data_IF_455869100235
#
_entry.id   IF_455869100235
#
_cell.length_a   1.000
_cell.length_b   1.000
_cell.length_c   1.000
_cell.angle_alpha   90.00
_cell.angle_beta   90.00
_cell.angle_gamma   90.00
#
_symmetry.space_group_name_H-M   'P 1'
#
loop_
_entity.id
_entity.type
_entity.pdbx_description
1 polymer ?
#
# COMPACT_ATOMS: atom_id res chain seq x y z
N UNK A 1 15.28 -3.50 9.63
CA UNK A 1 13.76 -2.65 9.19
C UNK A 1 12.85 -2.48 10.25
N UNK A 2 11.90 -3.92 10.76
CA UNK A 2 10.86 -3.94 11.94
C UNK A 2 11.12 -3.08 13.26
N UNK A 3 12.23 -2.68 13.55
CA UNK A 3 12.31 -1.59 15.05
C UNK A 3 12.32 -0.11 14.81
N UNK A 4 12.64 -0.16 13.03
CA UNK A 4 12.39 1.36 12.76
C UNK A 4 10.66 1.39 12.26
N UNK A 5 10.11 0.79 11.68
CA UNK A 5 9.12 0.97 11.40
C UNK A 5 7.76 1.16 13.12
N UNK A 6 8.87 0.49 13.80
CA UNK A 6 7.76 0.49 15.54
C UNK A 6 7.98 1.77 15.97
N UNK A 7 9.06 2.12 15.91
CA UNK A 7 9.25 3.82 16.22
C UNK A 7 8.51 4.61 15.66
N UNK A 8 8.45 4.19 14.28
CA UNK A 8 7.53 5.63 13.29
C UNK A 8 6.31 5.31 14.15
N UNK A 9 5.59 4.06 14.34
CA UNK A 9 4.31 4.07 14.71
C UNK A 9 3.92 4.64 16.31
N UNK A 10 5.11 4.40 17.05
CA UNK A 10 4.89 5.27 18.43
C UNK A 10 4.96 6.50 18.42
N UNK A 11 5.59 7.10 17.49
CA UNK A 11 5.99 8.18 17.52
C UNK A 11 4.43 9.34 16.95
N UNK A 12 3.62 8.26 16.14
CA UNK A 12 2.39 9.39 15.44
C UNK A 12 1.66 8.71 16.31
N UNK A 13 0.45 10.19 16.48
CA UNK A 13 -0.72 10.16 17.42
C UNK A 13 -1.72 8.96 16.85
N UNK A 14 -2.60 8.69 17.75
CA UNK A 14 -3.03 7.67 17.89
C UNK A 14 -3.92 7.48 16.83
N UNK A 15 -4.45 9.07 16.78
CA UNK A 15 -6.00 9.26 15.84
C UNK A 15 -5.09 10.17 14.32
N UNK A 16 -4.08 9.11 14.10
CA UNK A 16 -3.51 9.96 12.81
C UNK A 16 -4.09 9.13 11.51
N UNK A 17 -4.64 10.15 10.90
CA UNK A 17 -5.51 9.36 9.80
C UNK A 17 -4.82 9.20 8.65
N UNK A 18 -4.76 7.89 7.40
CA UNK A 18 -3.83 7.77 6.69
C UNK A 18 -4.10 8.95 5.52
N UNK A 19 -2.86 9.36 4.91
CA UNK A 19 -3.30 10.36 4.08
C UNK A 19 -4.25 10.34 2.61
N UNK A 20 -5.06 11.15 2.10
CA UNK A 20 -6.23 11.16 1.39
C UNK A 20 -7.16 10.07 1.19
N UNK A 21 -7.48 9.25 3.27
CA UNK A 21 -8.06 8.14 3.33
C UNK A 21 -9.48 8.25 2.61
N UNK A 22 -10.15 9.24 2.85
CA UNK A 22 -11.26 9.67 1.73
C UNK A 22 -11.62 9.00 0.16
N UNK A 23 -10.69 9.55 -0.49
CA UNK A 23 -10.47 9.42 -1.74
C UNK A 23 -9.86 7.92 -2.16
N UNK A 24 -8.84 7.43 -1.34
CA UNK A 24 -8.36 5.93 -1.80
C UNK A 24 -9.76 4.69 -0.73
N UNK A 25 -9.67 5.24 0.15
CA UNK A 25 -11.20 4.24 0.49
C UNK A 25 -11.98 4.40 -0.42
N UNK A 26 -12.49 5.27 -0.80
CA UNK A 26 -13.19 5.31 -2.47
C UNK A 26 -13.17 4.56 -3.69
N UNK A 27 -11.86 4.50 -3.88
CA UNK A 27 -11.22 4.17 -4.85
C UNK A 27 -11.10 2.49 -4.10
N UNK A 28 -10.89 1.88 -2.98
CA UNK A 28 -10.94 0.43 -2.88
C UNK A 28 -12.17 0.16 -2.96
N UNK A 29 -12.92 0.98 -2.03
CA UNK A 29 -14.45 -0.40 -2.45
C UNK A 29 -15.10 -0.10 -3.78
N UNK A 30 -14.47 0.62 -4.62
CA UNK A 30 -15.49 0.42 -6.18
C UNK A 30 -14.76 -0.37 -6.65
N UNK A 31 -13.39 -0.88 -6.31
CA UNK A 31 -13.22 -2.18 -7.02
C UNK A 31 -12.90 -3.54 -6.40
N UNK A 32 -13.67 -3.66 -5.16
CA UNK A 32 -13.86 -4.98 -4.38
C UNK A 32 -15.40 -5.01 -3.67
N UNK A 33 -15.59 -6.47 -3.89
CA UNK A 33 -17.23 -7.17 -3.83
C UNK A 33 -17.30 -7.53 -2.42
N UNK A 34 -18.34 -7.75 -1.76
CA UNK A 34 -18.72 -8.66 -0.71
C UNK A 34 -18.22 -9.79 -0.36
N UNK A 35 -17.60 -10.79 0.40
CA UNK A 35 -17.41 -12.23 -0.20
C UNK A 35 -15.88 -12.35 -0.46
N UNK A 36 -15.31 -11.29 -1.02
CA UNK A 36 -13.76 -11.06 -1.64
C UNK A 36 -12.89 -11.27 -0.23
N UNK A 37 -12.19 -12.18 -0.47
CA UNK A 37 -10.88 -12.08 0.31
C UNK A 37 -9.48 -10.81 0.05
N UNK A 38 -9.33 -10.16 0.54
CA UNK A 38 -8.85 -8.81 0.57
C UNK A 38 -7.45 -9.06 1.08
N UNK A 39 -6.64 -8.87 0.34
CA UNK A 39 -5.16 -8.50 1.81
C UNK A 39 -5.01 -7.53 1.61
N UNK A 40 -5.04 -6.64 2.78
CA UNK A 40 -4.44 -4.87 3.22
C UNK A 40 -2.77 -5.12 3.57
N UNK A 41 -2.33 -5.18 2.23
CA UNK A 41 -0.62 -5.11 2.95
C UNK A 41 -0.12 -3.48 2.91
N UNK A 42 0.66 -3.93 4.28
CA UNK A 42 0.85 -2.58 4.95
C UNK A 42 -0.24 -1.91 4.96
N UNK A 43 -1.33 -2.32 6.14
CA UNK A 43 -2.49 -2.27 6.87
C UNK A 43 -2.76 -1.18 7.63
N UNK A 44 -1.21 -1.20 7.99
CA UNK A 44 -0.93 -0.02 9.44
C UNK A 44 -2.08 0.05 10.41
N UNK A 45 -2.59 1.02 10.80
CA UNK A 45 -3.31 1.00 12.12
C UNK A 45 -5.12 0.25 11.88
N UNK A 46 -4.90 -0.03 10.81
CA UNK A 46 -6.14 -1.29 9.91
C UNK A 46 -7.25 -0.37 9.68
N UNK A 47 -7.05 0.78 9.10
CA UNK A 47 -8.40 2.16 8.71
C UNK A 47 -9.29 1.02 7.34
N UNK A 48 -8.46 1.02 6.50
CA UNK A 48 -8.54 0.25 5.09
C UNK A 48 -8.88 -1.33 5.33
N UNK A 49 -8.39 -1.89 6.27
CA UNK A 49 -9.36 -3.15 6.79
C UNK A 49 -10.46 -3.37 7.69
N UNK A 50 -10.28 -2.32 8.33
CA UNK A 50 -12.02 -2.02 8.88
C UNK A 50 -13.26 -1.41 8.05
N UNK A 51 -12.89 -0.66 6.69
CA UNK A 51 -13.57 -0.30 5.73
C UNK A 51 -13.85 -1.37 4.76
N UNK A 52 -12.93 -2.54 4.69
CA UNK A 52 -13.19 -3.98 3.85
C UNK A 52 -14.49 -4.59 4.54
N UNK A 53 -13.78 -5.28 5.87
CA UNK A 53 -14.84 -5.40 6.57
C UNK A 53 -16.27 -5.14 6.50
N UNK A 54 -16.51 -3.50 7.30
CA UNK A 54 -17.94 -2.97 6.95
C UNK A 54 -18.40 -3.01 5.79
N UNK A 55 -17.70 -3.29 4.39
CA UNK A 55 -17.93 -3.37 3.14
C UNK A 55 -18.48 -4.98 3.20
N UNK A 56 -18.64 -5.87 3.55
CA UNK A 56 -18.73 -7.63 3.57
C UNK A 56 -17.73 -8.14 3.01
N UNK A 57 -16.00 -7.53 3.08
CA UNK A 57 -15.47 -8.42 2.60
C UNK A 57 -14.95 -8.70 3.77
N UNK A 58 -13.57 -9.55 3.23
CA UNK A 58 -12.91 -10.64 4.05
C UNK A 58 -11.01 -10.08 4.19
N UNK A 59 -11.20 -8.61 5.20
CA UNK A 59 -9.72 -8.51 5.06
C UNK A 59 -9.06 -9.28 5.70
N UNK A 60 -7.33 -9.38 5.26
CA UNK A 60 -6.48 -10.02 6.41
C UNK A 60 -5.27 -8.74 5.93
N UNK A 61 -4.78 -8.27 7.43
CA UNK A 61 -4.42 -7.04 7.39
C UNK A 61 -2.89 -7.80 7.72
N UNK A 62 -1.86 -7.54 7.04
CA UNK A 62 -0.16 -7.79 6.82
C UNK A 62 0.23 -6.32 7.23
N UNK A 63 1.24 -6.06 8.20
CA UNK A 63 2.47 -5.02 8.50
C UNK A 63 3.59 -5.47 8.97
N UNK A 64 4.92 -5.02 8.76
CA UNK A 64 6.17 -5.25 9.31
C UNK A 64 5.98 -4.62 10.53
N UNK A 65 5.05 -3.93 11.19
CA UNK A 65 5.22 -3.02 12.45
C UNK A 65 4.30 -3.89 13.10
N UNK A 66 4.63 -4.00 14.28
CA UNK A 66 3.54 -4.74 16.11
C UNK A 66 3.11 -3.63 16.05
N UNK A 67 3.59 -2.41 16.65
CA UNK A 67 2.64 -1.43 17.11
C UNK A 67 1.36 -1.11 15.94
N UNK A 68 1.72 -1.03 14.57
CA UNK A 68 0.76 -0.94 13.93
C UNK A 68 -0.66 -2.08 14.19
N UNK A 69 -0.18 -3.30 13.89
CA UNK A 69 -0.91 -4.40 14.43
C UNK A 69 -1.81 -4.44 15.95
N UNK A 70 -1.15 -3.54 16.40
CA UNK A 70 -1.63 -3.78 17.82
C UNK A 70 -2.64 -2.31 18.20
N UNK A 71 -2.67 -1.66 16.90
CA UNK A 71 -3.83 -0.21 17.32
C UNK A 71 -4.53 -0.74 16.20
N UNK A 72 -4.21 -1.69 14.83
CA UNK A 72 -5.62 -2.25 13.91
C UNK A 72 -6.55 -3.08 14.76
N UNK A 73 -5.80 -4.08 15.62
CA UNK A 73 -6.41 -4.92 16.58
C UNK A 73 -7.40 -4.61 17.60
N UNK A 74 -7.03 -2.84 18.51
CA UNK A 74 -7.36 -2.16 19.35
C UNK A 74 -9.06 -1.66 18.13
N UNK A 75 -8.78 -1.19 17.27
CA UNK A 75 -9.75 -0.57 16.17
C UNK A 75 -10.89 -1.62 15.95
N UNK A 76 -10.56 -2.59 15.62
CA UNK A 76 -11.46 -4.26 15.52
C UNK A 76 -11.40 -5.00 16.24
N UNK A 77 -11.51 -5.43 16.92
CA UNK A 77 -11.13 -6.79 17.30
C UNK A 77 -11.79 -7.87 16.65
N UNK A 78 -10.90 -9.17 16.35
CA UNK A 78 -11.39 -10.29 15.22
C UNK A 78 -11.09 -9.66 14.33
N UNK A 79 -10.13 -8.57 13.35
CA UNK A 79 -9.41 -8.84 12.17
C UNK A 79 -8.24 -10.00 12.05
N UNK A 80 -8.46 -10.49 11.37
CA UNK A 80 -7.02 -11.26 10.61
C UNK A 80 -6.02 -10.48 10.61
N UNK A 81 -5.05 -10.52 11.65
CA UNK A 81 -3.87 -9.75 11.04
C UNK A 81 -2.29 -10.33 11.36
N UNK A 82 -1.64 -10.11 10.77
CA UNK A 82 -0.63 -10.85 10.71
C UNK A 82 0.97 -9.90 10.71
N UNK A 83 1.38 -10.31 11.83
CA UNK A 83 3.06 -9.68 11.32
C UNK A 83 3.67 -10.47 10.32
N UNK A 84 4.41 -9.25 9.35
CA UNK A 84 5.21 -9.86 8.39
C UNK A 84 7.03 -9.38 8.35
N UNK A 85 7.55 -9.68 8.87
CA UNK A 85 9.34 -9.52 8.83
C UNK A 85 9.58 -8.86 7.19
N UNK A 86 10.49 -8.17 7.24
CA UNK A 86 10.73 -7.50 5.81
C UNK A 86 11.77 -8.39 5.65
N UNK A 87 11.16 -9.18 4.50
CA UNK A 87 12.31 -10.13 3.37
C UNK A 87 12.22 -11.53 3.52
N UNK A 88 10.74 -11.49 4.38
CA UNK A 88 10.13 -12.94 4.38
C UNK A 88 9.23 -13.46 3.19
N UNK A 89 8.46 -14.31 3.03
CA UNK A 89 7.54 -14.79 2.60
C UNK A 89 6.45 -14.07 3.00
N UNK A 90 4.98 -13.43 2.00
CA UNK A 90 3.95 -13.31 2.73
C UNK A 90 3.14 -14.32 3.51
N UNK A 91 2.80 -14.27 4.93
CA UNK A 91 1.94 -15.29 5.88
C UNK A 91 1.16 -16.25 4.98
N UNK A 92 0.56 -16.10 3.47
CA UNK A 92 -0.50 -16.31 3.19
C UNK A 92 -0.27 -17.48 1.67
N UNK A 93 -1.18 -18.67 2.06
CA UNK A 93 -0.74 -19.30 0.52
C UNK A 93 -1.16 -19.03 -1.22
N UNK A 94 -0.44 -19.57 -1.54
CA UNK A 94 -0.38 -19.62 -3.10
C UNK A 94 -2.03 -19.34 -3.02
N UNK A 95 -2.18 -18.17 -4.23
CA UNK A 95 -3.66 -17.97 -5.22
C UNK A 95 -4.66 -17.56 -3.88
N UNK A 96 -4.31 -17.44 -2.35
CA UNK A 96 -4.95 -17.54 -1.84
C UNK A 96 -6.08 -16.53 -1.14
N UNK A 97 -5.90 -15.54 -2.25
CA UNK A 97 -6.25 -14.08 -1.98
C UNK A 97 -7.13 -13.38 -3.07
N UNK A 98 -8.29 -13.01 -3.48
CA UNK A 98 -8.98 -12.23 -4.93
C UNK A 98 -8.10 -10.69 -5.19
N UNK A 99 -8.09 -10.26 -4.20
CA UNK A 99 -7.78 -8.64 -4.35
C UNK A 99 -6.50 -8.31 -3.65
N UNK A 100 -5.51 -8.13 -3.49
CA UNK A 100 -4.44 -7.05 -3.02
C UNK A 100 -4.61 -5.49 -2.90
N UNK A 101 -4.26 -4.83 -1.77
CA UNK A 101 -5.28 -3.70 -1.59
C UNK A 101 -2.94 -3.33 -0.83
N UNK A 102 -2.47 -2.37 -1.87
CA UNK A 102 -1.43 -1.79 -1.37
C UNK A 102 -1.24 -0.36 -1.61
N UNK A 103 -1.79 0.66 -0.69
CA UNK A 103 -1.65 1.74 -0.40
C UNK A 103 -1.17 2.34 0.11
N UNK A 104 -0.24 3.55 -0.31
CA UNK A 104 1.39 3.78 -0.09
C UNK A 104 2.32 3.02 0.40
N UNK A 105 2.86 2.12 0.13
CA UNK A 105 3.41 0.91 0.19
C UNK A 105 4.92 0.74 -0.61
N UNK A 106 4.84 0.66 -1.97
CA UNK A 106 5.29 0.55 -2.98
C UNK A 106 6.46 1.54 -2.66
N UNK A 107 6.31 2.70 -2.45
CA UNK A 107 7.09 3.82 -2.32
C UNK A 107 8.57 3.63 -0.75
N UNK A 108 7.98 2.59 0.05
CA UNK A 108 8.80 2.32 1.17
C UNK A 108 9.38 0.77 0.65
N UNK A 109 9.63 0.35 -0.31
CA UNK A 109 10.38 -1.20 -0.60
C UNK A 109 11.41 -0.89 -1.46
N UNK A 110 12.28 -1.44 -0.57
CA UNK A 110 13.68 -1.61 -0.96
C UNK A 110 13.74 -2.31 -2.37
N UNK A 111 13.60 -3.71 -2.32
CA UNK A 111 13.11 -4.72 -3.28
C UNK A 111 11.62 -4.71 -4.12
N UNK A 112 11.63 -4.20 -4.99
CA UNK A 112 10.14 -4.03 -5.64
C UNK A 112 10.01 -5.56 -6.42
N UNK A 113 11.12 -6.05 -6.86
CA UNK A 113 10.62 -7.51 -8.06
C UNK A 113 10.33 -8.47 -6.78
N UNK A 114 11.15 -8.88 -6.01
CA UNK A 114 10.81 -9.77 -4.83
C UNK A 114 9.14 -9.28 -4.24
N UNK A 115 9.22 -8.10 -4.01
CA UNK A 115 7.88 -7.63 -2.82
C UNK A 115 6.50 -7.89 -4.48
N UNK A 116 6.84 -7.90 -5.61
CA UNK A 116 5.74 -7.77 -6.55
C UNK A 116 5.53 -9.26 -6.72
N UNK A 117 6.77 -9.96 -6.72
CA UNK A 117 6.47 -11.49 -6.80
C UNK A 117 5.58 -12.33 -5.70
N UNK A 118 6.00 -11.91 -4.60
CA UNK A 118 5.06 -12.20 -3.32
C UNK A 118 3.45 -11.50 -3.65
N UNK A 119 3.50 -10.40 -3.85
CA UNK A 119 2.18 -10.05 -4.69
C UNK A 119 0.99 -10.76 -5.15
N UNK A 120 2.38 -11.18 -5.77
CA UNK A 120 1.57 -11.93 -7.48
C UNK A 120 1.51 -13.63 -7.10
N UNK A 121 2.50 -13.63 -6.20
CA UNK A 121 2.05 -15.62 -5.09
C UNK A 121 0.80 -15.52 -4.96
N UNK A 122 0.60 -14.54 -4.16
CA UNK A 122 -0.90 -14.39 -2.82
C UNK A 122 -1.79 -14.24 -3.75
N UNK A 123 -2.08 -13.97 -4.69
CA UNK A 123 -3.33 -13.28 -5.54
C UNK A 123 -3.08 -14.74 -6.59
N UNK A 124 -4.81 -14.78 -6.19
CA UNK A 124 -5.40 -15.80 -7.22
C UNK A 124 -5.43 -15.32 -8.98
N UNK A 125 -5.16 -16.98 -9.53
CA UNK A 125 -5.04 -16.29 -11.27
C UNK A 125 -6.15 -15.29 -11.80
N UNK A 126 -6.07 -14.38 -12.26
CA UNK A 126 -6.13 -13.24 -12.89
C UNK A 126 -7.44 -12.42 -11.05
N UNK A 127 -6.82 -12.50 -10.59
CA UNK A 127 -6.89 -11.78 -9.25
C UNK A 127 -5.97 -10.18 -9.13
N UNK A 128 -6.95 -9.39 -8.23
CA UNK A 128 -7.06 -7.81 -8.82
C UNK A 128 -5.80 -7.31 -7.32
N UNK A 129 -4.83 -6.42 -8.09
CA UNK A 129 -3.86 -5.76 -7.23
C UNK A 129 -4.36 -3.92 -7.47
N UNK A 130 -4.75 -3.84 -6.36
CA UNK A 130 -4.93 -2.07 -6.10
C UNK A 130 -4.06 -1.26 -5.41
N UNK A 131 -3.13 -0.73 -6.30
CA UNK A 131 -2.36 0.16 -5.66
C UNK A 131 -2.30 1.85 -5.32
N UNK A 132 -2.22 2.45 -4.33
CA UNK A 132 -1.75 3.77 -4.82
C UNK A 132 -0.26 3.97 -3.87
N UNK A 133 0.58 5.09 -4.64
CA UNK A 133 1.51 5.63 -4.05
C UNK A 133 1.72 7.09 -4.97
N UNK A 134 2.41 8.02 -4.29
CA UNK A 134 2.92 9.48 -4.12
C UNK A 134 3.24 9.72 -5.81
N UNK A 135 2.86 10.97 -6.42
CA UNK A 135 3.12 11.24 -7.85
C UNK A 135 4.17 12.82 -7.57
N UNK A 136 5.32 12.22 -8.17
CA UNK A 136 5.88 13.51 -8.33
C UNK A 136 6.12 14.20 -9.75
N UNK A 137 5.08 14.49 -9.76
CA UNK A 137 4.55 15.32 -11.27
C UNK A 137 5.77 16.57 -11.68
N UNK A 138 5.90 16.92 -12.82
CA UNK A 138 7.05 18.15 -13.61
C UNK A 138 6.76 19.22 -12.21
N UNK A 139 5.80 19.84 -12.29
CA UNK A 139 5.01 21.30 -11.53
C UNK A 139 5.22 20.77 -9.81
N UNK A 140 5.13 19.73 -9.32
CA UNK A 140 5.72 19.59 -8.18
C UNK A 140 7.39 19.50 -8.15
N UNK A 141 8.06 18.98 -9.18
CA UNK A 141 9.32 18.84 -9.37
C UNK A 141 9.79 20.45 -9.04
N UNK A 142 8.99 21.08 -9.97
CA UNK A 142 9.75 22.46 -10.27
C UNK A 142 9.41 23.13 -9.09
N UNK A 143 8.32 23.02 -8.21
CA UNK A 143 7.54 23.86 -7.57
C UNK A 143 9.15 23.35 -6.33
N UNK A 144 9.23 22.42 -6.08
CA UNK A 144 10.65 21.64 -4.99
C UNK A 144 11.44 22.47 -5.29
N UNK A 145 11.80 22.70 -6.62
CA UNK A 145 13.24 22.98 -7.69
C UNK A 145 13.43 24.97 -6.94
N UNK A 146 12.47 25.02 -7.08
CA UNK A 146 12.44 26.88 -6.51
C UNK A 146 12.60 26.92 -5.18
N UNK A 147 12.36 26.05 -4.19
CA UNK A 147 12.21 26.17 -2.31
C UNK A 147 13.26 25.14 -1.92
N UNK A 148 14.49 25.80 -1.39
CA UNK A 148 15.27 24.97 -0.87
C UNK A 148 14.95 24.26 0.53
N UNK A 149 14.00 25.09 1.07
CA UNK A 149 13.58 24.54 2.42
C UNK A 149 12.79 23.42 2.04
N UNK A 150 12.04 23.67 0.74
CA UNK A 150 10.60 22.50 0.46
C UNK A 150 11.53 20.96 0.18
N UNK A 151 12.40 21.22 -0.84
CA UNK A 151 13.54 20.66 -1.83
C UNK A 151 14.55 19.66 -0.49
N UNK A 152 14.75 20.67 0.77
CA UNK A 152 15.37 19.69 1.51
C UNK A 152 14.66 18.84 2.40
N UNK A 153 13.24 19.43 2.52
CA UNK A 153 12.25 18.49 3.32
C UNK A 153 11.67 17.23 2.85
N UNK A 154 12.09 17.55 1.03
CA UNK A 154 11.43 16.81 0.72
C UNK A 154 12.53 15.09 0.22
N UNK A 155 13.90 15.45 0.18
CA UNK A 155 14.91 15.03 0.27
C UNK A 155 15.19 14.47 1.64
N UNK A 156 14.83 14.60 2.64
CA UNK A 156 15.18 14.32 4.13
C UNK A 156 15.83 12.55 4.08
N UNK A 157 17.27 12.75 4.72
CA UNK A 157 17.40 11.48 3.90
C UNK A 157 17.36 10.10 5.64
N UNK A 158 16.50 10.62 5.86
CA UNK A 158 15.70 9.76 7.11
C UNK A 158 14.03 9.43 6.90
N UNK A 159 13.51 10.29 5.55
CA UNK A 159 12.52 9.52 5.10
C UNK A 159 12.20 8.33 4.68
N UNK A 160 11.42 7.64 4.92
CA UNK A 160 11.25 6.45 4.57
C UNK A 160 10.39 6.00 2.79
N UNK A 161 10.43 6.87 2.37
CA UNK A 161 10.45 7.08 0.89
C UNK A 161 11.45 6.51 -0.11
N UNK A 162 11.60 5.52 -0.39
CA UNK A 162 12.66 4.84 -0.95
C UNK A 162 12.90 4.87 -1.98
N UNK A 163 11.75 5.45 -3.16
CA UNK A 163 11.49 5.32 -4.83
C UNK A 163 10.49 6.35 -4.53
N UNK A 164 10.54 6.78 -6.25
CA UNK A 164 9.72 7.49 -6.70
C UNK A 164 9.13 6.88 -7.66
N UNK A 165 7.78 7.11 -8.07
CA UNK A 165 6.88 6.96 -9.39
C UNK A 165 6.49 7.67 -10.00
N UNK A 166 6.63 7.53 -11.21
CA UNK A 166 5.83 8.06 -12.60
C UNK A 166 5.07 7.27 -13.00
N UNK A 167 3.91 7.71 -14.00
CA UNK A 167 2.58 6.80 -14.35
C UNK A 167 3.41 5.75 -14.85
N UNK A 168 3.91 6.27 -16.28
CA UNK A 168 4.72 5.28 -17.03
C UNK A 168 5.73 4.51 -16.48
N UNK A 169 6.70 4.79 -15.24
CA UNK A 169 7.76 4.12 -14.95
C UNK A 169 6.74 2.61 -13.87
N UNK A 170 5.69 3.47 -13.12
CA UNK A 170 5.34 2.16 -12.66
C UNK A 170 4.21 1.31 -13.61
N UNK A 171 3.68 1.77 -14.48
CA UNK A 171 2.90 1.13 -15.45
C UNK A 171 4.05 -0.64 -16.25
N UNK A 172 5.10 0.08 -16.61
CA UNK A 172 6.26 -0.37 -16.93
C UNK A 172 6.82 -1.68 -15.98
N UNK A 173 6.96 -0.85 -15.19
CA UNK A 173 7.53 -2.07 -14.09
C UNK A 173 6.34 -3.27 -13.36
N UNK A 174 4.95 -3.00 -13.44
CA UNK A 174 4.01 -4.07 -13.44
C UNK A 174 4.02 -4.67 -14.40
N UNK A 175 3.83 -4.44 -15.82
CA UNK A 175 3.83 -5.17 -16.94
C UNK A 175 4.97 -6.32 -17.26
N UNK A 176 6.55 -5.76 -16.88
CA UNK A 176 7.39 -5.92 -16.51
C UNK A 176 7.06 -7.39 -15.21
N UNK A 177 6.14 -7.41 -14.30
CA UNK A 177 6.35 -8.06 -12.99
C UNK A 177 5.22 -9.30 -13.80
N UNK A 178 4.41 -9.35 -14.73
CA UNK A 178 3.36 -10.23 -14.98
C UNK A 178 2.00 -9.70 -14.51
N UNK A 179 1.99 -8.55 -14.48
CA UNK A 179 0.61 -7.54 -14.03
C UNK A 179 -0.04 -7.36 -15.09
N UNK A 180 -1.22 -7.48 -16.03
CA UNK A 180 -2.36 -6.09 -16.65
C UNK A 180 -2.55 -4.93 -16.41
N UNK A 181 -1.95 -3.80 -16.29
CA UNK A 181 -2.55 -2.67 -15.80
C UNK A 181 -3.95 -1.97 -16.75
N UNK A 182 -5.04 -2.30 -16.24
CA UNK A 182 -6.17 -2.48 -16.84
C UNK A 182 -6.76 -0.81 -16.65
N UNK A 183 -6.34 -0.51 -15.70
CA UNK A 183 -6.30 0.95 -15.20
C UNK A 183 -5.19 2.10 -14.22
N UNK A 184 -5.12 3.21 -15.05
CA UNK A 184 -3.74 3.86 -13.99
C UNK A 184 -4.40 5.19 -13.83
N UNK A 185 -4.73 5.79 -13.09
CA UNK A 185 -4.93 7.65 -12.85
C UNK A 185 -4.17 7.95 -12.00
N UNK A 186 -4.14 9.64 -12.23
CA UNK A 186 -3.27 10.51 -11.42
C UNK A 186 -4.54 11.53 -10.71
N UNK A 187 -4.71 11.23 -9.25
CA UNK A 187 -5.66 12.25 -8.47
C UNK A 187 -5.25 13.19 -7.52
N UNK A 188 -5.17 14.37 -7.20
CA UNK A 188 -4.29 15.07 -6.51
C UNK A 188 -3.27 14.53 -5.77
N UNK A 189 -1.71 14.42 -6.91
CA UNK A 189 -0.96 13.81 -6.37
C UNK A 189 -0.46 12.80 -5.98
N UNK A 190 -1.25 11.50 -6.54
CA UNK A 190 -1.46 10.31 -5.77
C UNK A 190 -1.72 9.97 -7.66
N UNK A 191 -0.99 8.68 -7.76
CA UNK A 191 -1.10 7.47 -8.48
C UNK A 191 -2.22 6.38 -8.07
N UNK A 192 -3.34 6.34 -8.95
CA UNK A 192 -4.12 5.03 -8.57
C UNK A 192 -4.03 3.86 -9.20
N UNK A 193 -3.69 2.70 -9.05
CA UNK A 193 -3.45 1.55 -10.01
C UNK A 193 -4.65 0.52 -9.59
N UNK A 194 -5.63 -0.07 -10.86
CA UNK A 194 -5.82 -1.37 -10.73
C UNK A 194 -5.25 -1.99 -12.13
N UNK A 195 -4.62 -3.18 -11.68
CA UNK A 195 -3.67 -4.34 -12.41
C UNK A 195 -4.27 -5.13 -12.04
N UNK A 196 -4.43 -6.23 -12.99
CA UNK A 196 -4.98 -7.85 -13.11
C UNK A 196 -3.47 -9.16 -13.24
N UNK A 197 -3.11 -10.28 -12.41
CA UNK A 197 -2.31 -10.88 -12.45
C UNK A 197 -2.80 -11.64 -13.74
N UNK A 198 -1.66 -11.87 -14.34
CA UNK A 198 -2.04 -12.90 -15.58
C UNK A 198 -1.85 -14.16 -15.02
#
# INVERSE_FOLDING_TARGET
>A
MNALADAIWEALPAEAAPERFAERRAFLLAHVAAGERVLDLGCGAGEFSVALAVAGAQPVGVDVAAEALRRAAARMPGLDLRLWPAGEPLPLEDGSVDTVWAGEVIEHVTDVAPWLSEVRRVLRPHGTLLLTTPHHGPLTLLALALSPRRFDAHFEPRSDHVRFFSPRTLRALLEDLGFDVARLRVRHATILVRAVRH
#
